data_IF_954622061992
#
_entry.id   IF_954622061992
#
_cell.length_a   1.000
_cell.length_b   1.000
_cell.length_c   1.000
_cell.angle_alpha   90.00
_cell.angle_beta   90.00
_cell.angle_gamma   90.00
#
_symmetry.space_group_name_H-M   'P 1'
#
loop_
_entity.id
_entity.type
_entity.pdbx_description
1 polymer ?
#
# COMPACT_ATOMS: atom_id res chain seq x y z
N UNK A 1 -0.80 -17.07 24.77
CA UNK A 1 -1.57 -16.82 23.74
C UNK A 1 -0.50 -16.84 22.91
N UNK A 2 -0.15 -17.59 22.35
CA UNK A 2 1.15 -17.33 20.93
C UNK A 2 0.04 -15.87 20.27
N UNK A 3 0.88 -15.04 20.09
CA UNK A 3 0.79 -13.57 19.53
C UNK A 3 1.07 -13.85 18.01
N UNK A 4 0.18 -14.93 16.84
CA UNK A 4 -0.18 -14.84 16.04
C UNK A 4 0.14 -13.91 15.02
N UNK A 5 1.55 -13.08 14.72
CA UNK A 5 2.12 -12.11 14.21
C UNK A 5 1.68 -12.41 12.53
N UNK A 6 0.40 -11.92 11.75
CA UNK A 6 0.27 -12.20 10.32
C UNK A 6 1.65 -11.89 9.88
N UNK A 7 2.26 -12.64 8.98
CA UNK A 7 3.61 -13.08 8.54
C UNK A 7 3.34 -12.23 7.13
N UNK A 8 3.65 -10.72 7.16
CA UNK A 8 3.64 -10.20 5.94
C UNK A 8 4.72 -10.49 4.69
N UNK A 9 5.43 -11.61 4.53
CA UNK A 9 6.59 -12.20 3.75
C UNK A 9 6.97 -11.17 2.41
N UNK A 10 7.80 -10.12 3.46
CA UNK A 10 8.15 -8.67 2.07
C UNK A 10 8.59 -9.27 1.00
N UNK A 11 9.20 -10.66 0.22
CA UNK A 11 9.66 -11.24 -0.20
C UNK A 11 8.90 -11.53 -1.46
N UNK A 12 7.44 -12.19 -0.95
CA UNK A 12 6.55 -12.83 -1.88
C UNK A 12 5.84 -11.07 -2.78
N UNK A 13 4.93 -11.94 -3.79
CA UNK A 13 5.13 -10.88 -4.37
C UNK A 13 2.96 -10.53 -4.52
N UNK A 14 3.28 -8.79 -3.82
CA UNK A 14 2.49 -7.47 -3.38
C UNK A 14 1.30 -8.26 -4.59
N UNK A 15 0.14 -7.81 -5.24
CA UNK A 15 -0.84 -6.83 -6.02
C UNK A 15 -0.54 -5.14 -5.79
N UNK A 16 0.10 -4.74 -6.80
CA UNK A 16 0.03 -3.28 -6.93
C UNK A 16 -0.97 -2.36 -6.42
N UNK A 17 -0.51 -1.48 -5.57
CA UNK A 17 -1.77 -0.72 -4.80
C UNK A 17 -0.78 0.63 -4.97
N UNK A 18 -1.63 1.61 -4.60
CA UNK A 18 -2.02 3.17 -4.12
C UNK A 18 -2.44 3.37 -2.66
N UNK A 19 -1.93 3.16 -1.84
CA UNK A 19 -2.37 3.65 -0.48
C UNK A 19 -2.55 5.24 -0.16
N UNK A 20 -3.70 5.73 -0.19
CA UNK A 20 -4.12 7.36 0.07
C UNK A 20 -4.04 7.40 1.28
N UNK A 21 -3.38 8.34 1.91
CA UNK A 21 -3.41 8.37 3.01
C UNK A 21 -4.20 9.67 3.50
N UNK A 22 -4.64 9.59 4.89
CA UNK A 22 -5.18 11.48 5.21
C UNK A 22 -3.70 12.50 5.20
N UNK A 23 -4.39 13.36 5.22
CA UNK A 23 -3.05 14.54 4.82
C UNK A 23 -3.08 14.63 3.07
N UNK A 24 -3.29 13.84 2.40
CA UNK A 24 -2.64 13.43 0.88
C UNK A 24 -1.85 12.99 0.24
N UNK A 25 -0.90 12.46 1.33
CA UNK A 25 0.19 11.77 1.00
C UNK A 25 -0.29 10.00 0.27
N UNK A 26 0.21 9.64 -0.88
CA UNK A 26 0.33 8.93 -1.78
C UNK A 26 1.54 7.40 -1.38
N UNK A 27 1.38 6.23 -1.03
CA UNK A 27 2.16 5.21 -0.61
C UNK A 27 2.15 4.48 -2.06
N UNK A 28 2.81 4.36 -2.83
CA UNK A 28 2.72 3.33 -4.39
C UNK A 28 3.92 1.82 -3.44
N UNK A 29 2.70 1.04 -3.13
CA UNK A 29 3.50 -0.39 -2.38
C UNK A 29 2.70 -1.56 -3.48
N UNK A 30 3.06 -2.66 -3.23
CA UNK A 30 3.09 -3.49 -3.34
C UNK A 30 2.13 -4.40 -1.87
N UNK A 31 0.70 -4.58 -1.95
CA UNK A 31 0.33 -5.12 -1.10
C UNK A 31 -0.63 -6.86 -0.89
N UNK A 32 0.05 -7.35 -0.28
CA UNK A 32 -0.68 -8.61 -0.08
C UNK A 32 -1.90 -9.20 0.51
N UNK A 33 -2.39 -10.23 0.20
CA UNK A 33 -3.63 -10.70 0.94
C UNK A 33 -4.09 -10.50 2.23
N UNK A 34 -2.69 -11.15 3.09
CA UNK A 34 -2.38 -10.95 4.32
C UNK A 34 -2.30 -9.67 5.41
N UNK A 35 -1.97 -8.55 4.32
CA UNK A 35 -1.55 -6.77 4.91
C UNK A 35 -2.35 -6.75 5.53
N UNK A 36 -3.86 -6.64 5.48
CA UNK A 36 -5.09 -6.09 6.39
C UNK A 36 -4.94 -7.23 7.81
N UNK A 37 -4.86 -6.33 9.18
CA UNK A 37 -4.83 -6.53 10.12
C UNK A 37 -5.49 -5.96 10.75
N UNK A 38 -6.24 -5.95 12.17
CA UNK A 38 -6.62 -5.02 13.20
C UNK A 38 -7.14 -3.91 12.97
N UNK A 39 -7.93 -3.89 11.55
CA UNK A 39 -7.95 -2.45 10.84
C UNK A 39 -7.16 -1.62 10.64
N UNK A 40 -6.25 -2.02 9.79
CA UNK A 40 -5.21 -1.35 10.09
C UNK A 40 -4.39 -2.19 8.34
N UNK A 41 -3.60 -1.78 7.95
CA UNK A 41 -2.42 -2.34 6.91
C UNK A 41 -1.14 -2.88 7.51
N UNK A 42 -0.97 -3.78 7.95
CA UNK A 42 0.89 -3.92 7.84
C UNK A 42 1.46 -3.77 6.55
N UNK A 43 2.53 -3.39 6.46
CA UNK A 43 3.47 -2.98 5.33
C UNK A 43 4.68 -3.22 5.52
N UNK A 44 5.19 -3.79 4.76
CA UNK A 44 6.65 -4.21 4.92
C UNK A 44 7.52 -2.68 4.50
N UNK A 45 8.36 -2.07 4.77
CA UNK A 45 8.87 -0.77 4.08
C UNK A 45 9.82 -1.18 3.46
N UNK A 46 10.07 -2.58 2.56
CA UNK A 46 10.70 -2.64 1.11
C UNK A 46 9.40 -2.46 0.09
N UNK A 47 8.01 -3.12 0.88
CA UNK A 47 7.16 -3.29 0.21
C UNK A 47 6.39 -2.13 -0.57
N UNK A 48 7.09 -0.93 -0.33
CA UNK A 48 6.94 0.72 -0.48
C UNK A 48 7.64 1.24 -2.30
N UNK A 49 7.40 1.35 -3.16
CA UNK A 49 8.25 1.20 -4.17
C UNK A 49 8.28 2.96 -4.13
N UNK A 50 7.34 3.58 -3.86
CA UNK A 50 7.26 4.92 -4.60
C UNK A 50 6.47 5.89 -2.73
N UNK A 51 7.17 6.93 -2.51
CA UNK A 51 6.23 7.79 -1.32
C UNK A 51 5.92 9.17 -2.20
N UNK A 52 4.31 9.84 -2.12
CA UNK A 52 4.42 10.99 -2.94
C UNK A 52 3.37 12.27 -2.11
N UNK A 53 4.29 12.98 -1.41
CA UNK A 53 3.69 13.62 -0.35
C UNK A 53 3.24 15.09 -1.15
N UNK A 54 1.62 15.02 -0.22
CA UNK A 54 0.72 16.27 -0.88
C UNK A 54 1.75 17.63 -0.49
N UNK A 55 2.63 17.70 -0.17
CA UNK A 55 3.53 18.88 -0.03
C UNK A 55 5.49 18.94 0.12
N UNK A 56 5.68 17.78 -1.16
CA UNK A 56 6.76 17.55 -1.13
C UNK A 56 7.81 16.57 -0.16
N UNK A 57 6.98 16.14 0.57
CA UNK A 57 7.55 14.55 1.52
C UNK A 57 7.93 13.43 0.29
N UNK A 58 8.95 13.15 0.69
CA UNK A 58 9.60 12.28 -0.04
C UNK A 58 9.99 10.73 0.70
N UNK A 59 9.63 10.46 1.66
CA UNK A 59 9.92 9.13 2.45
C UNK A 59 8.63 8.96 3.20
N UNK A 60 8.56 7.53 3.78
CA UNK A 60 7.76 6.95 4.52
C UNK A 60 8.06 6.86 5.72
N UNK A 61 8.99 7.53 6.42
CA UNK A 61 9.62 8.22 7.45
C UNK A 61 8.65 9.60 7.67
N UNK A 62 9.12 10.15 7.12
CA UNK A 62 8.38 11.78 6.67
C UNK A 62 6.59 11.65 7.21
N UNK A 63 6.62 10.61 6.06
CA UNK A 63 4.79 10.21 6.38
C UNK A 63 4.22 9.76 7.55
N UNK A 64 4.98 9.29 8.11
CA UNK A 64 4.51 8.34 9.53
C UNK A 64 4.60 9.43 10.69
N UNK A 65 5.49 10.95 10.41
CA UNK A 65 6.04 11.91 11.45
C UNK A 65 7.09 11.09 12.14
N UNK A 66 7.89 10.36 12.03
CA UNK A 66 9.11 9.48 12.66
C UNK A 66 11.02 10.61 12.21
N UNK A 67 11.39 10.57 13.04
CA UNK A 67 12.39 11.17 12.85
C UNK A 67 13.34 9.91 11.78
N UNK A 68 14.56 10.88 11.30
CA UNK A 68 15.19 10.38 10.02
C UNK A 68 16.07 9.16 10.91
N UNK A 69 16.27 8.08 10.17
CA UNK A 69 16.61 6.47 10.55
C UNK A 69 16.40 6.14 11.96
N UNK A 70 14.88 5.94 12.30
CA UNK A 70 14.18 5.70 13.22
C UNK A 70 13.38 4.11 12.19
N UNK A 71 12.96 4.21 11.00
CA UNK A 71 12.67 3.46 10.01
C UNK A 71 13.78 2.45 9.23
N UNK A 72 13.78 1.09 9.83
CA UNK A 72 14.61 0.44 9.47
C UNK A 72 13.88 -0.24 7.99
N UNK A 73 14.59 -0.48 7.09
CA UNK A 73 14.47 -1.23 5.73
C UNK A 73 14.14 -2.14 5.50
N UNK A 74 14.08 -3.32 6.37
CA UNK A 74 13.50 -4.82 7.15
C UNK A 74 11.85 -4.77 7.84
N UNK A 75 11.85 -3.52 8.40
CA UNK A 75 10.62 -2.96 9.08
C UNK A 75 9.67 -3.14 8.38
N UNK A 76 8.44 -3.73 9.31
CA UNK A 76 7.07 -3.46 8.78
C UNK A 76 6.42 -2.75 9.91
N UNK A 77 5.56 -1.63 9.64
CA UNK A 77 4.79 -0.93 10.25
C UNK A 77 3.40 -1.10 10.10
N UNK A 78 2.71 -0.54 10.71
CA UNK A 78 1.29 -0.63 10.99
C UNK A 78 0.52 0.55 10.72
N UNK A 79 0.10 0.49 9.48
CA UNK A 79 -0.92 1.62 9.32
C UNK A 79 -2.13 1.27 9.47
N UNK A 80 -2.83 2.28 10.76
CA UNK A 80 -4.05 2.26 10.71
C UNK A 80 -5.46 3.09 9.91
N UNK A 81 -6.12 2.20 9.90
CA UNK A 81 -7.62 2.47 9.26
C UNK A 81 -7.67 3.92 8.87
N UNK A 82 -8.24 4.72 10.29
CA UNK A 82 -7.81 6.25 10.39
C UNK A 82 -7.01 7.30 9.75
N UNK A 83 -5.74 6.44 9.26
CA UNK A 83 -5.13 7.30 8.42
C UNK A 83 -5.00 6.86 7.08
N UNK A 84 -5.79 6.05 6.60
CA UNK A 84 -6.56 5.43 5.13
C UNK A 84 -7.38 6.15 4.66
N UNK A 85 -7.36 7.20 3.73
CA UNK A 85 -8.16 7.41 3.07
C UNK A 85 -8.87 6.27 2.11
N UNK A 86 -8.40 5.80 1.30
CA UNK A 86 -9.00 4.93 -0.04
C UNK A 86 -7.19 4.16 -0.16
N UNK A 87 -7.75 2.53 -0.43
CA UNK A 87 -7.19 1.58 -1.45
C UNK A 87 -7.29 1.75 -2.35
N UNK A 88 -6.33 2.21 -2.97
CA UNK A 88 -6.37 1.74 -5.34
C UNK A 88 -5.71 0.70 -5.30
N UNK A 89 -6.16 -0.14 -5.76
CA UNK A 89 -5.48 -1.93 -6.08
C UNK A 89 -5.59 -1.14 -7.57
N UNK A 90 -4.40 -1.61 -8.14
CA UNK A 90 -4.22 -1.72 -9.30
C UNK A 90 -4.20 -3.30 -10.11
N UNK A 91 -5.70 -3.88 -9.95
CA UNK A 91 -5.72 -4.74 -11.42
C UNK A 91 -5.27 -4.31 -12.28
N UNK A 92 -3.96 -5.22 -12.47
CA UNK A 92 -3.87 -5.44 -14.46
C UNK A 92 -4.20 -6.97 -14.32
N UNK A 93 -5.48 -7.26 -14.50
CA UNK A 93 -5.42 -8.75 -15.12
C UNK A 93 -6.52 -8.48 -16.49
N UNK A 94 -6.41 -7.55 -17.57
CA UNK A 94 -6.78 -7.45 -18.54
C UNK A 94 -8.31 -6.69 -18.12
N UNK A 95 -7.99 -5.38 -19.26
CA UNK A 95 -9.80 -4.97 -19.72
C UNK A 95 -10.42 -5.92 -19.93
N UNK A 96 -11.76 -6.22 -19.27
CA UNK A 96 -12.84 -6.36 -19.92
C UNK A 96 -12.64 -6.03 -21.51
N UNK A 97 -13.18 -6.40 -22.45
CA UNK A 97 -12.98 -5.84 -23.77
C UNK A 97 -14.38 -5.40 -24.11
N UNK A 98 -14.97 -3.91 -24.51
CA UNK A 98 -15.39 -3.91 -24.91
C UNK A 98 -16.65 -4.63 -25.66
N UNK A 99 -17.92 -4.69 -24.87
CA UNK A 99 -18.83 -5.43 -25.83
C UNK A 99 -18.69 -4.62 -27.14
N UNK A 100 -18.15 -4.85 -27.86
CA UNK A 100 -18.05 -4.07 -29.20
C UNK A 100 -19.74 -4.26 -29.77
N UNK A 101 -20.04 -3.10 -29.96
CA UNK A 101 -21.35 -2.38 -30.62
C UNK A 101 -20.76 -2.17 -31.90
N UNK A 102 -19.60 -3.31 -32.81
CA UNK A 102 -19.81 -3.38 -34.05
C UNK A 102 -21.06 -4.05 -34.21
N UNK A 103 -22.01 -3.38 -35.07
CA UNK A 103 -22.17 -2.36 -36.22
C UNK A 103 -22.17 -3.52 -37.34
N UNK A 104 -23.72 -3.84 -37.97
CA UNK A 104 -23.63 -4.61 -39.08
C UNK A 104 -23.31 -4.14 -40.29
N UNK A 105 -22.58 -4.47 -41.26
CA UNK A 105 -22.19 -4.69 -42.71
C UNK A 105 -22.19 -5.76 -42.38
#
# INVERSE_FOLDING_TARGET
MDEIVPLVDPDLPGVPAIVVLEGGHRLHARLQAGAWHNGGILLPVKAVDKVEGAQGANSLAEVLGLESGQLHGEATVWLPAFRIRCVVVSGEGRRPRPIGFGGVE
#
